data_IF_221728656874
#
_entry.id   IF_221728656874
#
_cell.length_a   1.000
_cell.length_b   1.000
_cell.length_c   1.000
_cell.angle_alpha   90.00
_cell.angle_beta   90.00
_cell.angle_gamma   90.00
#
_symmetry.space_group_name_H-M   'P 1'
#
loop_
_entity.id
_entity.type
_entity.pdbx_description
1 polymer ?
#
# COMPACT_ATOMS: atom_id res chain seq x y z
N UNK A 1 15.59 -26.81 -17.55
CA UNK A 1 15.17 -26.28 -16.50
C UNK A 1 13.26 -25.49 -17.24
N UNK A 2 12.32 -26.37 -15.95
CA UNK A 2 10.76 -26.01 -16.83
C UNK A 2 11.33 -24.28 -15.70
N UNK A 3 10.62 -23.23 -16.76
CA UNK A 3 10.57 -22.14 -16.36
C UNK A 3 8.98 -22.31 -15.63
N UNK A 4 9.22 -22.20 -14.47
CA UNK A 4 7.35 -21.83 -14.22
C UNK A 4 7.39 -20.87 -14.23
N UNK A 5 6.16 -20.44 -15.11
CA UNK A 5 5.04 -19.47 -15.67
C UNK A 5 4.72 -18.67 -14.92
N UNK A 6 4.47 -17.17 -14.83
CA UNK A 6 3.57 -16.61 -14.14
C UNK A 6 2.05 -16.68 -14.09
N UNK A 7 1.91 -17.45 -13.05
CA UNK A 7 -0.48 -17.11 -13.24
C UNK A 7 -0.46 -15.95 -13.22
N UNK A 8 0.25 -15.22 -12.02
CA UNK A 8 -0.06 -13.84 -11.81
C UNK A 8 0.56 -12.93 -12.60
N UNK A 9 0.14 -11.96 -13.74
CA UNK A 9 0.82 -10.95 -14.28
C UNK A 9 2.12 -10.12 -13.15
N UNK A 10 3.34 -9.77 -13.53
CA UNK A 10 3.82 -9.20 -12.34
C UNK A 10 3.86 -7.66 -12.90
N UNK A 11 3.65 -7.50 -13.88
CA UNK A 11 3.73 -5.91 -14.17
C UNK A 11 2.01 -5.30 -14.27
N UNK A 12 2.01 -4.31 -13.66
CA UNK A 12 0.69 -3.76 -13.15
C UNK A 12 0.24 -2.23 -14.50
N UNK A 13 -0.71 -2.55 -14.65
CA UNK A 13 -1.26 -1.83 -15.73
C UNK A 13 -1.60 -0.44 -14.88
N UNK A 14 -1.63 0.61 -15.62
CA UNK A 14 -2.24 1.56 -15.05
C UNK A 14 -3.52 2.27 -16.07
N UNK A 15 -4.99 2.27 -15.70
CA UNK A 15 -5.68 2.74 -16.51
C UNK A 15 -6.71 4.17 -16.35
N UNK A 16 -6.57 4.76 -17.36
CA UNK A 16 -8.08 6.08 -16.91
C UNK A 16 -9.01 5.76 -17.28
N UNK A 17 -9.84 5.97 -16.20
CA UNK A 17 -11.41 5.81 -16.43
C UNK A 17 -12.26 7.41 -16.24
N UNK A 18 -13.37 7.46 -15.82
CA UNK A 18 -14.39 8.44 -15.71
C UNK A 18 -14.19 8.63 -14.49
N UNK A 19 -14.15 7.55 -13.30
CA UNK A 19 -13.61 7.65 -12.04
C UNK A 19 -12.38 8.27 -11.23
N UNK A 20 -11.33 8.53 -12.82
CA UNK A 20 -10.07 8.59 -12.39
C UNK A 20 -9.30 7.81 -12.86
N UNK A 21 -7.71 7.06 -11.76
CA UNK A 21 -7.28 6.09 -12.52
C UNK A 21 -7.18 4.82 -11.55
N UNK A 22 -7.24 3.98 -12.15
CA UNK A 22 -7.29 2.83 -11.81
C UNK A 22 -5.87 1.73 -12.00
N UNK A 23 -5.49 1.17 -11.10
CA UNK A 23 -4.47 -0.14 -11.23
C UNK A 23 -5.24 -1.55 -11.97
N UNK A 24 -4.78 -1.88 -12.88
CA UNK A 24 -5.02 -3.46 -13.38
C UNK A 24 -4.37 -4.37 -13.84
N UNK A 25 -4.50 -5.69 -12.65
CA UNK A 25 -3.81 -6.84 -12.44
C UNK A 25 -4.20 -7.58 -13.57
N UNK A 26 -3.92 -8.96 -13.73
CA UNK A 26 -4.15 -10.12 -14.15
C UNK A 26 -3.68 -11.44 -14.33
N UNK A 27 -4.37 -12.26 -13.94
CA UNK A 27 -4.20 -13.92 -13.52
C UNK A 27 -4.49 -14.34 -15.16
N UNK A 28 -3.59 -15.14 -15.74
CA UNK A 28 -3.52 -15.77 -17.40
C UNK A 28 -3.57 -16.99 -17.04
N UNK A 29 -3.49 -17.56 -16.03
CA UNK A 29 -3.52 -19.07 -16.04
C UNK A 29 -3.96 -19.66 -14.39
N UNK A 30 -4.65 -20.42 -14.13
CA UNK A 30 -5.26 -21.31 -12.95
C UNK A 30 -4.05 -21.27 -12.02
N UNK A 31 -3.75 -20.72 -11.04
CA UNK A 31 -2.79 -21.15 -10.17
C UNK A 31 -2.70 -21.89 -9.32
N UNK A 32 -4.13 -22.84 -9.30
CA UNK A 32 -4.84 -24.20 -8.50
C UNK A 32 -5.24 -23.92 -7.57
N UNK A 33 -6.45 -22.84 -7.83
CA UNK A 33 -7.47 -22.73 -7.09
C UNK A 33 -7.68 -21.23 -6.39
N UNK A 34 -8.76 -21.16 -5.45
CA UNK A 34 -8.57 -19.44 -5.12
C UNK A 34 -7.98 -19.40 -3.94
N UNK A 35 -7.29 -20.17 -3.00
CA UNK A 35 -6.18 -20.12 -2.21
C UNK A 35 -4.73 -20.11 -2.54
N UNK A 36 -4.55 -20.44 -3.88
CA UNK A 36 -3.17 -19.95 -4.67
C UNK A 36 -3.11 -18.70 -5.64
N UNK A 37 -4.36 -18.41 -6.04
CA UNK A 37 -4.60 -17.26 -6.27
C UNK A 37 -4.51 -16.25 -5.44
N UNK A 38 -5.11 -16.11 -4.23
CA UNK A 38 -4.88 -14.93 -2.87
C UNK A 38 -3.47 -15.10 -2.76
N UNK A 39 -2.71 -16.14 -2.58
CA UNK A 39 -1.73 -16.45 -2.14
C UNK A 39 -0.37 -15.57 -3.34
N UNK A 40 -0.83 -15.08 -4.40
CA UNK A 40 0.13 -15.31 -5.43
C UNK A 40 -0.14 -13.36 -6.00
N UNK A 41 -1.48 -13.16 -5.77
CA UNK A 41 -2.20 -11.84 -5.85
C UNK A 41 -1.64 -10.77 -5.15
N UNK A 42 -2.11 -11.56 -3.53
CA UNK A 42 -1.83 -10.36 -2.53
C UNK A 42 -0.34 -9.87 -2.23
N UNK A 43 0.79 -10.59 -2.41
CA UNK A 43 1.81 -9.81 -2.81
C UNK A 43 2.20 -8.45 -3.72
N UNK A 44 2.09 -9.22 -4.82
CA UNK A 44 1.48 -7.72 -5.88
C UNK A 44 0.96 -7.08 -5.92
N UNK A 45 -0.63 -6.63 -4.90
CA UNK A 45 -1.23 -5.82 -4.48
C UNK A 45 -1.00 -4.93 -3.44
N UNK A 46 0.15 -5.77 -2.35
CA UNK A 46 0.42 -4.83 -1.40
C UNK A 46 1.64 -4.28 -2.15
N UNK A 47 2.47 -5.09 -3.13
CA UNK A 47 3.63 -3.76 -3.73
C UNK A 47 3.35 -2.89 -4.58
N UNK A 48 2.15 -3.19 -5.52
CA UNK A 48 1.43 -2.11 -5.77
C UNK A 48 0.95 -0.80 -5.06
N UNK A 49 0.36 -1.18 -3.84
CA UNK A 49 -0.63 -0.05 -3.41
C UNK A 49 0.54 1.06 -2.48
N UNK A 50 1.87 -0.21 -1.42
CA UNK A 50 3.20 0.27 -1.53
C UNK A 50 3.95 1.45 -1.96
N UNK A 51 4.12 0.83 -2.80
CA UNK A 51 4.95 1.70 -4.45
C UNK A 51 4.39 2.96 -4.49
N UNK A 52 2.87 2.87 -4.35
CA UNK A 52 2.47 4.45 -4.29
C UNK A 52 2.43 5.28 -2.98
N UNK A 53 2.11 4.34 -1.93
CA UNK A 53 2.12 5.11 -0.78
C UNK A 53 3.11 5.74 -0.39
N UNK A 54 4.44 5.52 -1.32
CA UNK A 54 5.87 5.23 -0.72
C UNK A 54 6.74 6.97 -1.65
N UNK A 55 5.91 7.12 -2.75
CA UNK A 55 5.59 8.21 -3.32
C UNK A 55 6.55 9.46 -3.07
N UNK A 56 7.91 9.80 -3.01
CA UNK A 56 8.39 10.87 -2.62
C UNK A 56 7.65 12.12 -2.67
N UNK A 57 7.33 13.43 -2.13
CA UNK A 57 6.54 14.50 -1.93
C UNK A 57 6.93 15.08 -3.90
N UNK A 58 8.64 15.52 -4.46
CA UNK A 58 8.39 16.19 -5.67
C UNK A 58 7.95 14.98 -6.70
N UNK A 59 6.88 14.09 -6.31
CA UNK A 59 6.25 13.31 -7.44
C UNK A 59 4.72 13.49 -7.45
N UNK A 60 4.51 14.86 -7.27
CA UNK A 60 3.62 15.56 -6.83
C UNK A 60 2.20 15.08 -8.20
N UNK A 61 2.36 14.90 -9.30
CA UNK A 61 1.47 14.00 -10.03
C UNK A 61 1.36 12.68 -9.63
N UNK A 62 1.57 12.21 -8.81
CA UNK A 62 1.72 10.53 -8.14
C UNK A 62 0.93 10.79 -7.12
N UNK A 63 1.33 11.77 -5.88
CA UNK A 63 1.18 11.92 -4.67
C UNK A 63 -0.08 12.81 -4.78
N UNK A 64 -0.68 13.26 -5.87
CA UNK A 64 -1.93 13.77 -5.65
C UNK A 64 -3.27 13.06 -6.59
N UNK A 65 -2.40 11.91 -7.32
CA UNK A 65 -3.33 11.10 -8.34
C UNK A 65 -4.62 11.04 -7.16
N UNK A 66 -5.56 11.20 -8.44
CA UNK A 66 -6.61 10.39 -8.00
C UNK A 66 -7.24 8.93 -8.40
N UNK A 67 -6.39 8.00 -7.13
CA UNK A 67 -6.61 6.49 -7.49
C UNK A 67 -8.26 6.47 -7.16
N UNK A 68 -8.28 5.80 -8.38
CA UNK A 68 -10.12 5.00 -7.65
C UNK A 68 -10.38 3.78 -7.52
N UNK A 69 -9.70 2.74 -7.69
CA UNK A 69 -9.38 1.49 -7.67
C UNK A 69 -8.90 0.64 -8.23
N UNK A 70 -8.37 -0.97 -8.19
CA UNK A 70 -8.28 -1.95 -8.71
C UNK A 70 -8.68 -2.97 -9.36
N UNK A 71 -8.68 -3.06 -10.41
CA UNK A 71 -8.80 -4.27 -11.24
C UNK A 71 -8.33 -5.70 -11.35
N UNK A 72 -9.07 -6.32 -11.44
CA UNK A 72 -8.23 -8.15 -11.52
C UNK A 72 -9.14 -8.54 -12.72
N UNK A 73 -8.06 -8.84 -14.06
CA UNK A 73 -8.88 -9.80 -14.82
C UNK A 73 -8.15 -11.01 -14.92
N UNK A 74 -9.14 -12.01 -14.67
CA UNK A 74 -9.11 -13.73 -15.14
C UNK A 74 -9.35 -14.20 -16.04
N UNK A 75 -8.44 -14.98 -16.77
CA UNK A 75 -8.48 -15.44 -18.17
C UNK A 75 -8.24 -16.89 -18.24
N UNK A 76 -8.47 -17.60 -16.95
CA UNK A 76 -8.82 -19.67 -16.87
C UNK A 76 -9.71 -19.58 -15.70
N UNK A 77 -10.44 -20.24 -15.85
CA UNK A 77 -11.65 -21.06 -14.85
C UNK A 77 -10.69 -20.98 -13.51
N UNK A 78 -11.21 -20.35 -12.65
CA UNK A 78 -10.61 -20.68 -10.98
C UNK A 78 -12.39 -20.94 -10.26
N UNK A 79 -12.15 -22.02 -9.46
CA UNK A 79 -13.39 -22.50 -8.77
C UNK A 79 -13.31 -21.76 -7.29
N UNK A 80 -14.43 -21.36 -6.64
CA UNK A 80 -14.08 -20.59 -5.76
C UNK A 80 -13.62 -19.52 -5.83
N UNK A 81 -13.23 -18.75 -6.89
CA UNK A 81 -12.50 -17.61 -6.63
C UNK A 81 -13.21 -16.75 -5.94
N UNK A 82 -14.62 -16.04 -5.64
CA UNK A 82 -14.97 -15.57 -5.21
C UNK A 82 -14.40 -15.19 -3.96
N UNK A 83 -14.51 -16.40 -2.79
CA UNK A 83 -14.04 -16.86 -1.50
C UNK A 83 -12.85 -16.15 -1.50
N UNK A 84 -11.73 -16.62 -2.21
CA UNK A 84 -10.10 -15.92 -1.92
C UNK A 84 -9.84 -14.61 -2.28
N UNK A 85 -11.00 -13.96 -3.87
CA UNK A 85 -11.01 -12.51 -3.91
C UNK A 85 -11.23 -11.67 -2.80
N UNK A 86 -12.75 -11.77 -2.03
CA UNK A 86 -13.22 -11.20 -0.76
C UNK A 86 -12.92 -10.83 0.03
N UNK A 87 -11.81 -11.75 0.42
CA UNK A 87 -10.41 -11.33 1.41
C UNK A 87 -9.42 -9.92 0.73
N UNK A 88 -9.38 -9.79 -0.41
CA UNK A 88 -8.95 -9.02 -0.54
C UNK A 88 -9.54 -7.93 -1.22
N UNK A 89 -10.94 -7.54 -0.81
CA UNK A 89 -11.98 -6.72 -0.78
C UNK A 89 -12.41 -6.42 -2.32
N UNK A 90 -12.08 -7.83 -3.27
CA UNK A 90 -12.12 -7.66 -4.55
C UNK A 90 -13.84 -8.17 -4.36
N UNK A 91 -14.61 -7.66 -5.56
CA UNK A 91 -15.86 -8.07 -6.02
C UNK A 91 -15.99 -7.98 -7.14
N UNK A 92 -16.94 -8.81 -7.58
CA UNK A 92 -17.33 -8.96 -9.90
C UNK A 92 -17.77 -7.78 -9.54
N UNK A 93 -17.13 -7.52 -11.06
CA UNK A 93 -17.20 -5.87 -11.80
C UNK A 93 -18.07 -6.63 -13.46
N UNK A 94 -18.81 -5.90 -14.39
CA UNK A 94 -19.42 -6.29 -15.29
C UNK A 94 -18.57 -5.80 -16.42
N UNK A 95 -19.41 -5.98 -17.46
CA UNK A 95 -18.16 -5.38 -18.60
C UNK A 95 -18.93 -4.30 -19.50
N UNK A 96 -19.39 -3.04 -19.02
CA UNK A 96 -19.86 -1.82 -19.21
C UNK A 96 -19.07 -0.96 -19.67
N UNK A 97 -17.70 -1.21 -19.44
CA UNK A 97 -16.97 -0.18 -20.19
C UNK A 97 -15.87 -0.29 -20.75
N UNK A 98 -16.24 -1.33 -22.08
CA UNK A 98 -15.12 -2.29 -22.66
C UNK A 98 -13.96 -1.88 -23.48
N UNK A 99 -14.36 -0.24 -24.28
CA UNK A 99 -13.98 0.45 -25.10
C UNK A 99 -12.54 1.14 -24.65
N UNK A 100 -12.50 1.59 -23.41
CA UNK A 100 -11.26 2.14 -23.06
C UNK A 100 -10.33 0.98 -22.37
N UNK A 101 -10.66 -0.33 -22.27
CA UNK A 101 -9.77 -1.52 -21.97
C UNK A 101 -8.75 -2.01 -23.12
N UNK A 102 -9.47 -1.82 -24.24
CA UNK A 102 -8.86 -2.40 -25.76
C UNK A 102 -7.24 -2.21 -25.65
N UNK A 103 -6.76 -0.99 -25.98
CA UNK A 103 -5.24 -1.19 -25.11
C UNK A 103 -4.60 -1.24 -24.39
N UNK A 104 -5.15 -2.28 -22.89
CA UNK A 104 -4.70 -2.96 -21.86
C UNK A 104 -4.66 -4.04 -22.21
N UNK A 105 -5.90 -4.61 -22.97
CA UNK A 105 -5.86 -5.97 -23.40
C UNK A 105 -4.66 -6.35 -24.16
N UNK A 106 -4.86 -4.95 -25.70
CA UNK A 106 -3.52 -5.70 -26.50
C UNK A 106 -2.06 -6.00 -25.92
N UNK A 107 -1.73 -5.08 -24.84
CA UNK A 107 -0.69 -4.92 -23.75
C UNK A 107 -0.70 -6.43 -23.47
N UNK A 108 -1.63 -6.91 -22.56
CA UNK A 108 -1.72 -8.36 -21.34
C UNK A 108 -1.23 -8.93 -22.52
N UNK A 109 -1.65 -9.09 -23.72
CA UNK A 109 -1.76 -10.12 -25.14
C UNK A 109 -0.43 -10.00 -25.46
N UNK A 110 0.21 -9.11 -25.66
CA UNK A 110 1.49 -9.16 -26.13
C UNK A 110 2.75 -9.43 -24.89
N UNK A 111 2.22 -9.05 -23.77
CA UNK A 111 2.75 -9.82 -22.35
C UNK A 111 3.42 -10.85 -22.58
N UNK A 112 1.57 -11.39 -22.21
CA UNK A 112 1.19 -12.94 -22.01
C UNK A 112 2.09 -14.16 -23.42
N UNK A 113 2.05 -13.53 -24.43
CA UNK A 113 3.00 -14.29 -25.60
C UNK A 113 4.77 -14.44 -25.37
N UNK A 114 4.87 -13.25 -24.66
CA UNK A 114 6.24 -12.72 -24.45
C UNK A 114 6.79 -14.12 -23.66
N UNK A 115 6.12 -14.83 -22.86
CA UNK A 115 5.87 -16.45 -21.54
C UNK A 115 5.61 -17.01 -22.57
N UNK A 116 5.36 -17.17 -23.86
CA UNK A 116 4.66 -18.04 -24.68
C UNK A 116 3.33 -18.73 -24.05
N UNK A 117 2.57 -18.12 -23.75
CA UNK A 117 1.43 -17.88 -22.96
C UNK A 117 0.71 -17.27 -24.55
N UNK A 118 -1.46 -17.79 -24.81
CA UNK A 118 -2.44 -17.48 -25.47
C UNK A 118 -3.25 -17.38 -24.44
N UNK A 119 -3.55 -16.05 -23.92
CA UNK A 119 -4.67 -15.59 -23.46
C UNK A 119 -6.07 -15.30 -24.43
N UNK A 120 -7.16 -15.79 -24.03
CA UNK A 120 -8.34 -15.42 -24.68
C UNK A 120 -9.03 -13.71 -25.04
N UNK A 121 -9.55 -13.32 -26.35
CA UNK A 121 -9.44 -11.99 -26.35
C UNK A 121 -10.07 -11.06 -24.82
N UNK A 122 -11.07 -11.74 -24.23
CA UNK A 122 -11.77 -11.63 -23.27
C UNK A 122 -11.60 -12.27 -21.99
N UNK A 123 -11.80 -11.59 -20.69
CA UNK A 123 -11.25 -12.24 -19.69
C UNK A 123 -12.39 -13.25 -18.94
N UNK A 124 -12.38 -14.27 -18.52
CA UNK A 124 -13.45 -15.07 -17.90
C UNK A 124 -14.15 -14.65 -17.10
N UNK A 125 -13.26 -13.75 -15.79
CA UNK A 125 -13.98 -13.05 -15.08
C UNK A 125 -13.23 -11.69 -15.17
N UNK A 126 -14.43 -10.91 -14.46
CA UNK A 126 -13.53 -9.26 -13.93
C UNK A 126 -13.98 -9.02 -12.43
N UNK A 127 -12.80 -8.70 -11.80
CA UNK A 127 -13.42 -7.85 -10.69
C UNK A 127 -12.83 -6.44 -10.12
N UNK A 128 -13.14 -5.84 -9.41
CA UNK A 128 -12.71 -4.70 -8.86
C UNK A 128 -12.91 -4.67 -7.25
N UNK A 129 -11.93 -3.80 -6.57
CA UNK A 129 -11.76 -3.48 -5.29
C UNK A 129 -11.86 -1.98 -5.47
N UNK A 130 -12.44 -1.04 -4.55
CA UNK A 130 -12.73 0.38 -4.22
C UNK A 130 -11.83 1.31 -3.95
N UNK A 131 -11.00 1.95 -3.81
CA UNK A 131 -10.40 2.57 -3.22
C UNK A 131 -10.96 4.00 -2.14
N UNK A 132 -11.27 3.56 -1.06
CA UNK A 132 -12.12 4.36 0.00
C UNK A 132 -11.23 5.63 0.46
N UNK A 133 -11.49 6.83 0.00
CA UNK A 133 -10.71 7.79 -0.20
C UNK A 133 -11.15 8.43 1.71
N UNK A 134 -9.78 9.37 2.08
CA UNK A 134 -9.96 10.26 3.06
C UNK A 134 -11.10 11.25 3.06
N UNK A 135 -11.41 11.53 4.40
CA UNK A 135 -11.70 12.69 4.34
C UNK A 135 -11.17 14.17 4.04
N UNK A 136 -11.52 14.76 2.95
CA UNK A 136 -11.24 16.01 2.39
C UNK A 136 -9.98 16.49 2.89
N UNK A 137 -10.58 16.75 4.31
CA UNK A 137 -8.91 17.61 5.33
C UNK A 137 -8.01 17.22 5.19
N UNK A 138 -7.86 15.44 5.19
CA UNK A 138 -6.91 15.30 5.24
C UNK A 138 -6.00 14.96 4.17
N UNK A 139 -6.64 15.28 2.73
CA UNK A 139 -6.94 15.34 1.38
C UNK A 139 -5.45 16.73 1.55
N UNK A 140 -6.08 17.85 2.07
CA UNK A 140 -5.74 18.90 2.15
C UNK A 140 -4.51 19.20 2.47
N UNK A 141 -4.52 18.54 3.85
CA UNK A 141 -2.59 18.14 4.41
C UNK A 141 -1.85 17.52 3.78
N UNK A 142 -2.34 16.60 2.99
CA UNK A 142 -1.08 16.11 2.04
C UNK A 142 -0.77 16.97 1.23
N UNK A 143 -1.81 17.37 0.52
CA UNK A 143 -1.21 18.80 -0.32
C UNK A 143 -0.23 20.07 -0.02
N UNK A 144 -0.69 20.34 1.63
CA UNK A 144 0.08 21.63 2.08
C UNK A 144 1.30 20.45 2.44
N UNK A 145 1.53 19.07 2.93
CA UNK A 145 2.76 18.89 3.43
C UNK A 145 3.84 18.51 2.11
N UNK A 146 3.14 18.15 0.89
CA UNK A 146 3.92 18.13 -0.24
C UNK A 146 4.31 18.93 -1.06
N UNK A 147 3.73 20.82 -0.44
CA UNK A 147 4.84 21.65 -0.77
C UNK A 147 5.66 21.94 0.10
N UNK A 148 5.23 21.53 0.87
CA UNK A 148 6.24 22.00 2.24
C UNK A 148 7.73 21.52 1.88
N UNK A 149 7.65 20.05 2.06
CA UNK A 149 8.58 19.07 1.77
C UNK A 149 9.13 19.08 0.76
N UNK A 150 8.85 19.54 -0.48
CA UNK A 150 9.82 20.18 -1.33
C UNK A 150 10.50 18.56 -2.44
N UNK A 151 11.66 18.18 -2.09
CA UNK A 151 12.24 17.78 -2.27
C UNK A 151 12.87 16.09 -1.19
N UNK A 152 12.34 16.71 -0.24
CA UNK A 152 13.23 15.90 0.88
C UNK A 152 12.09 14.71 0.59
N UNK A 153 12.96 13.52 1.19
CA UNK A 153 12.29 12.13 0.84
C UNK A 153 12.40 11.04 2.08
N UNK A 154 11.06 10.41 2.52
CA UNK A 154 11.31 9.74 3.69
C UNK A 154 12.72 9.04 4.27
N UNK A 155 13.15 9.07 5.08
CA UNK A 155 14.22 8.69 5.84
C UNK A 155 15.65 9.53 6.07
N UNK A 156 15.35 10.93 4.67
CA UNK A 156 16.43 11.44 5.09
C UNK A 156 16.52 12.67 6.18
N UNK A 157 15.43 13.38 6.06
CA UNK A 157 14.96 13.96 7.40
C UNK A 157 14.63 13.12 8.68
N UNK A 158 14.93 12.04 9.22
CA UNK A 158 14.02 11.81 10.80
C UNK A 158 13.08 12.69 11.12
N UNK A 159 12.36 12.16 11.74
CA UNK A 159 10.60 12.63 12.36
C UNK A 159 10.71 13.87 11.06
N UNK A 160 10.81 14.40 10.10
CA UNK A 160 10.24 15.70 9.25
C UNK A 160 8.95 15.23 9.04
N UNK A 161 8.67 15.05 8.17
CA UNK A 161 7.33 14.07 8.07
C UNK A 161 6.46 14.05 8.87
N UNK A 162 6.50 13.31 10.61
CA UNK A 162 5.74 13.10 11.38
C UNK A 162 5.44 14.91 12.05
N UNK A 163 6.45 15.36 12.37
CA UNK A 163 6.12 16.78 12.88
C UNK A 163 5.40 17.61 12.13
N UNK A 164 6.15 17.86 11.01
CA UNK A 164 4.76 18.38 9.77
C UNK A 164 3.65 17.82 9.76
N UNK A 165 3.10 16.95 10.31
CA UNK A 165 1.59 16.34 10.63
C UNK A 165 1.09 16.70 11.58
N UNK A 166 1.87 16.72 12.33
CA UNK A 166 1.80 16.94 14.08
C UNK A 166 1.19 18.50 14.29
N UNK A 167 2.03 19.69 13.68
CA UNK A 167 1.41 21.04 13.41
C UNK A 167 0.43 20.58 12.98
N UNK A 168 -0.14 20.45 11.51
CA UNK A 168 -1.72 20.24 10.52
C UNK A 168 -2.55 19.72 11.62
N UNK A 169 -2.26 18.82 12.32
CA UNK A 169 -3.18 17.89 13.12
C UNK A 169 -3.73 18.92 14.22
N UNK A 170 -2.52 19.51 15.33
CA UNK A 170 -3.26 20.32 16.02
C UNK A 170 -3.71 21.79 15.43
N UNK A 171 -3.38 21.82 14.85
CA UNK A 171 -4.08 23.41 13.72
C UNK A 171 -5.21 23.50 13.74
N UNK A 172 -6.32 22.01 12.74
CA UNK A 172 -6.97 21.67 12.15
C UNK A 172 -8.11 20.48 13.12
N UNK A 173 -7.68 19.29 13.81
CA UNK A 173 -8.26 18.92 14.75
C UNK A 173 -8.11 19.18 16.36
N UNK A 174 -7.32 19.96 16.62
CA UNK A 174 -7.01 20.04 18.08
C UNK A 174 -6.29 18.90 18.77
N UNK A 175 -5.64 17.83 17.82
CA UNK A 175 -4.79 16.80 18.68
C UNK A 175 -3.44 17.44 18.61
N UNK A 176 -3.35 17.97 19.99
CA UNK A 176 -1.61 17.40 19.98
C UNK A 176 -0.64 15.92 20.23
N UNK A 177 -0.05 15.77 19.22
CA UNK A 177 0.95 14.14 18.80
C UNK A 177 2.22 14.78 19.83
N UNK A 178 1.91 13.86 20.87
CA UNK A 178 3.38 13.64 21.11
C UNK A 178 3.99 11.94 21.00
N UNK A 179 5.34 12.30 20.89
CA UNK A 179 6.49 11.27 20.79
C UNK A 179 6.07 9.98 21.40
N UNK A 180 4.55 9.72 21.66
CA UNK A 180 4.03 8.36 22.51
C UNK A 180 3.65 7.49 22.23
N UNK A 181 3.35 6.02 22.84
CA UNK A 181 2.69 5.47 22.42
C UNK A 181 0.65 5.67 22.39
N UNK A 182 0.34 6.65 23.25
CA UNK A 182 -0.99 7.10 23.24
C UNK A 182 -1.08 7.81 22.13
N UNK A 183 -0.68 8.94 21.48
CA UNK A 183 -0.50 9.54 20.20
C UNK A 183 -0.06 8.76 19.10
N UNK A 184 0.62 7.62 19.31
CA UNK A 184 0.91 6.67 18.13
C UNK A 184 -0.68 6.16 17.65
N UNK A 185 -1.53 6.14 18.50
CA UNK A 185 -2.51 5.04 17.95
C UNK A 185 -3.75 6.39 17.88
N UNK A 186 -3.70 7.48 18.79
CA UNK A 186 -4.14 8.79 18.13
C UNK A 186 -4.51 9.19 16.45
N UNK A 187 -2.70 8.78 16.09
CA UNK A 187 -2.93 8.96 14.75
C UNK A 187 -3.29 8.18 13.59
N UNK A 188 -3.23 7.30 13.94
CA UNK A 188 -4.10 6.07 13.44
C UNK A 188 -5.43 6.59 13.66
N UNK A 189 -6.25 6.42 14.40
CA UNK A 189 -7.67 7.41 14.39
C UNK A 189 -7.82 8.28 13.88
N UNK A 190 -6.94 9.32 13.52
CA UNK A 190 -7.03 10.55 12.65
C UNK A 190 -7.24 10.09 11.22
N UNK A 191 -6.00 8.89 10.35
CA UNK A 191 -6.14 8.65 9.63
C UNK A 191 -6.68 7.29 9.50
N UNK A 192 -7.57 7.00 10.14
CA UNK A 192 -8.52 5.81 9.93
C UNK A 192 -9.82 5.86 8.78
N UNK A 193 -10.23 5.19 8.43
CA UNK A 193 -11.63 5.55 8.15
C UNK A 193 -12.89 4.09 8.59
N UNK A 194 -13.70 4.15 8.61
CA UNK A 194 -14.54 3.67 9.35
C UNK A 194 -15.42 2.68 8.03
N UNK A 195 -14.48 2.50 7.18
CA UNK A 195 -14.69 1.44 6.43
C UNK A 195 -14.30 -0.27 6.46
N UNK A 196 -15.29 -0.94 6.94
CA UNK A 196 -14.91 -2.53 6.69
C UNK A 196 -14.73 -3.54 5.39
N UNK A 197 -15.04 -3.20 4.13
CA UNK A 197 -14.84 -3.42 3.19
C UNK A 197 -13.56 -2.51 2.35
N UNK A 198 -13.24 -2.83 1.27
CA UNK A 198 -12.32 -2.38 0.46
C UNK A 198 -11.31 -2.22 1.03
N UNK A 199 -10.21 -1.24 0.27
CA UNK A 199 -8.80 -0.55 0.46
C UNK A 199 -9.31 0.54 1.28
N UNK A 200 -8.63 1.16 2.44
CA UNK A 200 -8.97 2.71 2.72
C UNK A 200 -7.43 3.31 2.31
N UNK A 201 -7.95 4.27 0.96
CA UNK A 201 -6.26 4.80 0.55
C UNK A 201 -5.99 5.77 1.82
N UNK A 202 -4.69 5.65 2.57
CA UNK A 202 -3.95 6.98 2.92
C UNK A 202 -3.46 7.81 1.93
N UNK A 203 -3.52 9.11 1.89
CA UNK A 203 -2.44 9.89 0.91
C UNK A 203 -0.82 9.52 1.51
N UNK A 204 -0.48 9.74 0.30
CA UNK A 204 0.83 9.19 0.36
C UNK A 204 2.02 9.81 1.35
N UNK A 205 1.85 10.85 2.12
CA UNK A 205 2.93 11.68 3.16
C UNK A 205 2.35 11.51 4.08
N UNK A 206 0.79 11.72 4.36
CA UNK A 206 0.50 11.12 5.60
C UNK A 206 0.69 9.44 6.12
N UNK A 207 0.80 8.76 5.07
CA UNK A 207 1.09 7.44 5.19
C UNK A 207 2.76 7.54 5.71
N UNK A 208 3.87 8.21 5.19
CA UNK A 208 4.86 8.13 5.31
C UNK A 208 4.98 9.10 6.71
N UNK A 209 4.46 10.15 6.80
CA UNK A 209 4.18 10.75 8.34
C UNK A 209 3.65 9.66 9.08
N UNK A 210 2.72 8.51 9.45
CA UNK A 210 2.79 7.75 10.16
C UNK A 210 3.91 6.95 10.29
N UNK A 211 4.55 6.13 8.87
CA UNK A 211 5.95 5.73 9.42
C UNK A 211 6.52 6.09 10.39
N UNK A 212 7.31 7.43 9.53
CA UNK A 212 7.85 7.72 10.74
C UNK A 212 7.70 8.18 12.12
N UNK A 213 6.11 8.61 12.26
CA UNK A 213 6.50 8.68 13.95
C UNK A 213 6.12 7.54 14.36
N UNK A 214 5.87 6.24 13.87
CA UNK A 214 6.64 5.03 14.53
C UNK A 214 8.07 4.98 14.78
N UNK A 215 8.91 5.76 13.92
CA UNK A 215 10.10 5.22 14.30
C UNK A 215 10.36 6.48 15.39
N UNK A 216 9.83 7.38 15.36
CA UNK A 216 10.05 8.99 16.75
C UNK A 216 9.73 7.97 18.10
N UNK A 217 8.34 7.58 18.03
CA UNK A 217 8.08 6.69 19.00
C UNK A 217 9.13 6.25 19.42
N UNK A 218 9.44 5.03 18.60
CA UNK A 218 10.57 3.65 19.22
C UNK A 218 11.56 4.59 19.77
N UNK A 219 12.06 5.79 19.35
CA UNK A 219 13.31 6.51 19.66
C UNK A 219 13.00 7.02 21.05
N UNK A 220 11.82 7.34 21.16
CA UNK A 220 11.56 8.45 22.34
C UNK A 220 11.02 6.82 23.60
N UNK A 221 10.25 6.19 23.37
CA UNK A 221 10.08 5.08 24.36
C UNK A 221 10.92 3.88 24.61
N UNK A 222 12.19 3.69 23.79
CA UNK A 222 13.17 3.00 24.54
C UNK A 222 14.03 3.50 24.36
N UNK A 223 14.53 3.26 25.71
CA UNK A 223 16.25 3.58 26.12
C UNK A 223 17.27 2.94 25.55
N UNK A 224 17.23 1.58 25.45
CA UNK A 224 18.01 0.59 24.84
C UNK A 224 17.81 0.21 23.43
N UNK A 225 17.21 0.83 22.38
CA UNK A 225 17.11 0.34 21.04
C UNK A 225 17.87 1.97 20.27
N UNK A 226 18.88 1.76 19.48
CA UNK A 226 18.60 2.61 18.31
C UNK A 226 17.64 2.49 17.48
N UNK A 227 17.31 3.83 16.54
CA UNK A 227 16.38 3.45 15.52
C UNK A 227 16.90 4.21 14.19
N UNK A 228 17.28 3.43 13.71
CA UNK A 228 17.23 4.02 11.84
C UNK A 228 16.96 3.97 10.27
N UNK A 229 16.71 4.96 10.13
CA UNK A 229 15.38 5.15 8.93
C UNK A 229 16.67 4.60 7.51
N UNK A 230 15.82 3.37 6.81
CA UNK A 230 15.78 3.80 5.63
C UNK A 230 15.63 4.62 4.63
N UNK A 231 16.49 5.17 3.64
CA UNK A 231 15.81 5.74 2.42
C UNK A 231 15.13 5.11 1.41
N UNK A 232 13.26 6.11 1.47
CA UNK A 232 12.95 5.52 0.06
C UNK A 232 13.32 6.31 -1.11
N UNK A 233 14.13 5.85 -2.06
CA UNK A 233 14.45 6.06 -3.18
C UNK A 233 13.98 5.52 -4.19
N UNK A 234 13.73 6.25 -5.41
CA UNK A 234 13.30 6.03 -6.84
C UNK A 234 14.14 4.83 -7.43
N UNK A 235 13.61 3.98 -7.71
CA UNK A 235 14.48 2.72 -8.09
C UNK A 235 14.14 2.79 -9.93
N UNK A 236 15.39 2.54 -10.60
CA UNK A 236 14.54 2.50 -12.01
C UNK A 236 13.54 1.93 -12.11
N UNK A 237 12.70 2.58 -13.04
CA UNK A 237 11.65 2.29 -13.82
C UNK A 237 9.99 2.99 -12.84
N UNK A 238 10.27 3.64 -11.52
CA UNK A 238 9.33 4.82 -10.70
C UNK A 238 8.87 3.94 -9.97
N UNK A 239 9.96 2.75 -9.37
CA UNK A 239 8.83 2.05 -8.26
C UNK A 239 10.13 2.15 -6.81
N UNK A 240 9.22 2.45 -6.01
CA UNK A 240 9.75 3.70 -4.70
C UNK A 240 10.27 2.68 -3.82
N UNK A 241 10.98 2.42 -2.71
CA UNK A 241 11.46 1.92 -1.55
C UNK A 241 10.56 1.97 -0.74
N UNK A 242 10.04 1.06 0.19
CA UNK A 242 8.95 1.28 1.04
C UNK A 242 9.76 1.94 2.25
N UNK A 243 8.91 2.61 3.22
CA UNK A 243 9.61 3.17 4.14
C UNK A 243 9.92 1.67 5.38
N UNK A 244 11.43 1.71 5.35
CA UNK A 244 11.50 0.12 6.48
C UNK A 244 12.49 1.05 7.83
N UNK A 245 12.85 0.80 8.60
CA UNK A 245 13.42 0.84 10.03
C UNK A 245 14.13 -0.11 10.38
N UNK A 246 15.38 0.12 10.49
CA UNK A 246 16.51 -0.91 11.08
C UNK A 246 16.53 -0.38 12.80
N UNK A 247 16.25 -1.29 13.68
CA UNK A 247 16.50 -1.51 15.10
C UNK A 247 17.78 -1.84 15.66
N UNK A 248 18.14 -1.38 16.69
CA UNK A 248 19.25 -2.06 17.21
C UNK A 248 19.64 -2.40 18.56
N UNK A 249 19.85 -3.01 19.22
CA UNK A 249 19.76 -2.89 20.39
C UNK A 249 20.31 -4.37 20.98
N UNK A 250 20.31 -4.73 22.16
CA UNK A 250 21.11 -5.91 22.65
C UNK A 250 22.41 -6.52 21.92
N UNK A 251 23.16 -5.91 21.30
CA UNK A 251 24.35 -6.70 20.41
C UNK A 251 23.55 -7.47 19.16
N UNK A 252 22.04 -6.89 18.62
CA UNK A 252 21.57 -7.59 17.29
C UNK A 252 20.83 -5.98 16.94
N UNK A 253 20.71 -6.46 15.47
CA UNK A 253 19.95 -6.11 14.77
C UNK A 253 18.76 -6.51 13.93
N UNK A 254 18.01 -5.82 13.46
CA UNK A 254 16.87 -6.28 12.94
C UNK A 254 15.62 -5.31 12.16
N UNK A 255 15.40 -6.02 10.99
CA UNK A 255 14.25 -4.72 10.54
C UNK A 255 13.33 -5.22 10.19
N UNK A 256 12.41 -3.75 10.65
CA UNK A 256 11.15 -3.04 10.78
C UNK A 256 10.32 -3.06 9.96
N UNK A 257 9.51 -4.33 8.76
CA UNK A 257 8.68 -3.13 7.72
C UNK A 257 7.66 -2.33 8.22
N UNK A 258 7.99 -1.42 8.45
CA UNK A 258 6.84 -0.75 9.29
C UNK A 258 5.66 -0.07 7.68
N UNK A 259 6.16 0.23 6.55
CA UNK A 259 5.33 0.28 5.77
C UNK A 259 4.44 -0.54 5.33
N UNK A 260 5.15 -1.64 5.23
CA UNK A 260 4.24 -3.14 4.71
C UNK A 260 3.36 -3.43 5.66
N UNK A 261 3.99 -3.65 7.30
CA UNK A 261 3.20 -3.71 8.16
C UNK A 261 1.71 -2.72 8.42
N UNK A 262 1.85 -1.21 8.31
CA UNK A 262 0.69 -0.35 8.16
C UNK A 262 -0.01 -0.17 7.05
N UNK A 263 0.46 -0.87 5.59
CA UNK A 263 -0.38 -1.02 4.73
C UNK A 263 -1.20 -1.86 5.04
N UNK A 264 -0.70 -3.01 5.47
CA UNK A 264 -1.73 -4.37 5.68
C UNK A 264 -2.55 -3.89 7.12
N UNK A 265 -2.04 -3.40 7.97
CA UNK A 265 -3.16 -3.37 9.27
C UNK A 265 -4.22 -2.12 8.78
N UNK A 266 -3.63 -0.92 8.11
CA UNK A 266 -4.65 0.20 8.05
C UNK A 266 -5.14 0.33 6.72
N UNK A 267 -4.56 -0.10 5.34
CA UNK A 267 -5.07 0.58 4.13
C UNK A 267 -5.66 -0.90 3.74
N UNK A 268 -4.79 -2.54 3.92
CA UNK A 268 -5.78 -3.37 3.16
C UNK A 268 -7.16 -3.44 4.19
N UNK A 269 -7.95 -4.39 3.27
CA UNK A 269 -8.98 -4.90 4.29
C UNK A 269 -8.87 -5.86 5.58
N UNK A 270 -9.81 -5.55 6.11
CA UNK A 270 -9.12 -6.35 7.81
C UNK A 270 -10.77 -6.79 8.56
N UNK A 271 -10.73 -7.93 9.36
CA UNK A 271 -11.74 -8.18 10.17
C UNK A 271 -11.11 -7.60 11.64
N UNK A 272 -10.56 -7.71 12.19
CA UNK A 272 -9.41 -7.25 13.39
C UNK A 272 -8.06 -6.56 13.41
N UNK A 273 -7.98 -5.71 14.19
CA UNK A 273 -6.68 -4.92 13.84
C UNK A 273 -6.02 -5.02 15.77
N UNK A 274 -4.94 -5.35 16.03
CA UNK A 274 -4.35 -4.91 17.21
C UNK A 274 -3.85 -3.57 16.96
N UNK A 275 -3.83 -2.90 18.16
CA UNK A 275 -3.61 -1.48 18.35
C UNK A 275 -1.88 -1.22 17.68
N UNK A 276 -1.57 -0.05 16.87
CA UNK A 276 0.00 -0.27 16.97
C UNK A 276 0.80 -0.30 17.91
N UNK A 277 0.80 0.91 18.63
CA UNK A 277 1.24 0.95 19.97
C UNK A 277 1.65 -0.56 20.41
N UNK A 278 0.64 -1.58 20.50
CA UNK A 278 1.18 -2.92 20.80
C UNK A 278 2.10 -3.61 20.10
N UNK A 279 1.66 -3.87 19.11
CA UNK A 279 2.39 -3.79 18.04
C UNK A 279 4.17 -3.74 17.75
N UNK A 280 4.18 -2.24 18.28
CA UNK A 280 5.64 -1.77 18.24
C UNK A 280 6.26 -2.08 19.47
N UNK A 281 5.34 -2.27 20.35
CA UNK A 281 6.31 -2.86 21.77
C UNK A 281 6.82 -4.10 21.68
N UNK A 282 5.87 -4.89 20.90
CA UNK A 282 6.65 -6.32 20.30
C UNK A 282 7.70 -5.97 20.09
N UNK A 283 7.99 -5.40 18.35
CA UNK A 283 9.35 -4.86 18.02
C UNK A 283 10.55 -4.52 18.65
N UNK A 284 10.42 -3.70 19.74
CA UNK A 284 11.19 -2.97 20.89
C UNK A 284 12.06 -4.45 21.31
N UNK A 285 10.81 -5.13 21.66
CA UNK A 285 11.27 -6.29 21.88
C UNK A 285 12.03 -7.88 21.92
N UNK A 286 12.45 -7.05 20.55
CA UNK A 286 13.09 -8.02 19.80
C UNK A 286 12.38 -9.48 19.59
N UNK A 287 10.82 -9.53 19.34
CA UNK A 287 10.05 -10.32 19.01
C UNK A 287 9.76 -10.56 17.63
N UNK A 288 10.31 -10.93 16.80
CA UNK A 288 9.79 -10.88 15.37
C UNK A 288 8.12 -10.93 15.38
N UNK A 289 7.17 -10.31 14.97
CA UNK A 289 6.18 -11.03 14.58
C UNK A 289 6.20 -11.51 12.77
N UNK A 290 6.11 -12.83 13.05
CA UNK A 290 6.23 -13.49 12.08
C UNK A 290 4.91 -13.58 11.17
N UNK A 291 5.10 -12.74 10.09
CA UNK A 291 3.97 -11.83 8.78
C UNK A 291 3.96 -12.81 7.69
#
# INVERSE_FOLDING_TARGET
MNIEHPHIHPRVLELRTSAGFEWLLSCWQNPGGARRLHEQLKPVFEATLLSSLSSPPMMREEVNRHRAGVRLFVFDEIQGIAGGLAQLGFTPYGSGEEAHLAPAMKVLAEDAATFGLAIPPNPVSSWRVELHRPDTALENINQEMSEKMGADVWGATPGGPSRLFAVYADALFRVNLQPDLESLDRFVELVSQDQAAGVRWIPPLLFQALCDFVGVVATEVSNDVEVQWALCRTLEGRNHTPPSLRLIGAGEQWEVPVGLHLLRSLVMPQSTQEPLSVWLTKQLRGTPTVH
#
